data_IF_111141654112
#
_entry.id   IF_111141654112
#
_cell.length_a   1.000
_cell.length_b   1.000
_cell.length_c   1.000
_cell.angle_alpha   90.00
_cell.angle_beta   90.00
_cell.angle_gamma   90.00
#
_symmetry.space_group_name_H-M   'P 1'
#
loop_
_entity.id
_entity.type
_entity.pdbx_description
1 polymer ?
#
# COMPACT_ATOMS: atom_id res chain seq x y z
N UNK A 1 4.37 47.26 100.28
CA UNK A 1 3.96 47.21 99.14
C UNK A 1 4.13 47.47 97.84
N UNK A 2 5.81 47.50 97.89
CA UNK A 2 6.26 48.01 96.52
C UNK A 2 6.13 46.15 95.81
N UNK A 3 6.69 45.08 96.85
CA UNK A 3 6.86 44.04 96.18
C UNK A 3 5.25 43.42 95.60
N UNK A 4 4.33 44.14 95.71
CA UNK A 4 3.08 43.70 95.61
C UNK A 4 2.73 44.21 93.95
N UNK A 5 3.38 45.22 93.89
CA UNK A 5 3.04 45.98 92.79
C UNK A 5 4.42 45.45 91.64
N UNK A 6 5.46 44.79 92.12
CA UNK A 6 6.05 44.09 90.90
C UNK A 6 5.81 43.00 90.76
N UNK A 7 4.67 42.28 91.54
CA UNK A 7 4.56 41.07 91.13
C UNK A 7 3.07 41.10 90.75
N UNK A 8 2.44 42.09 90.23
CA UNK A 8 1.21 43.03 89.99
C UNK A 8 1.84 43.27 88.11
N UNK A 9 3.09 44.05 87.78
CA UNK A 9 3.74 44.38 87.13
C UNK A 9 4.07 43.23 86.07
N UNK A 10 4.84 42.15 86.84
CA UNK A 10 4.75 40.88 86.16
C UNK A 10 4.17 39.95 85.83
N UNK A 11 3.39 39.99 86.47
CA UNK A 11 1.72 38.90 86.09
C UNK A 11 1.04 39.81 85.03
N UNK A 12 0.87 41.41 84.59
CA UNK A 12 0.69 41.71 83.37
C UNK A 12 1.82 41.52 82.66
N UNK A 13 2.31 41.79 82.29
CA UNK A 13 3.73 41.34 81.59
C UNK A 13 3.61 39.44 80.85
N UNK A 14 3.11 38.86 82.09
CA UNK A 14 3.29 37.38 81.55
C UNK A 14 1.61 37.00 80.82
N UNK A 15 0.71 37.84 81.21
CA UNK A 15 -0.80 37.68 80.77
C UNK A 15 -0.59 38.50 79.49
N UNK A 16 0.17 39.48 78.89
CA UNK A 16 0.43 40.41 77.60
C UNK A 16 1.33 38.90 76.47
N UNK A 17 2.26 38.41 76.90
CA UNK A 17 2.92 37.81 76.32
C UNK A 17 2.15 36.00 76.32
N UNK A 18 1.10 35.74 76.83
CA UNK A 18 0.66 34.65 76.90
C UNK A 18 -0.14 35.25 75.47
N UNK A 19 -0.87 36.39 75.67
CA UNK A 19 -1.99 36.71 74.41
C UNK A 19 -1.38 36.52 72.80
N UNK A 20 0.00 37.67 72.96
CA UNK A 20 1.04 37.72 71.69
C UNK A 20 0.96 36.34 71.25
N UNK A 21 1.38 35.10 71.80
CA UNK A 21 1.87 33.66 72.17
C UNK A 21 0.28 33.02 71.49
N UNK A 22 -0.81 33.09 71.82
CA UNK A 22 -2.07 33.09 71.45
C UNK A 22 -2.61 33.47 69.85
N UNK A 23 -2.40 34.69 69.45
CA UNK A 23 -2.67 35.06 68.94
C UNK A 23 -1.48 34.73 67.57
N UNK A 24 -0.27 34.34 67.91
CA UNK A 24 0.52 33.90 66.92
C UNK A 24 0.45 32.70 66.42
N UNK A 25 -0.27 31.77 67.74
CA UNK A 25 -0.32 30.31 67.31
C UNK A 25 -1.94 30.52 66.61
N UNK A 26 -2.58 31.02 66.79
CA UNK A 26 -4.31 31.40 65.64
C UNK A 26 -3.55 31.79 64.57
N UNK A 27 -2.39 32.41 64.25
CA UNK A 27 -1.68 32.71 62.58
C UNK A 27 -1.31 31.68 62.05
N UNK A 28 -0.49 30.76 63.37
CA UNK A 28 0.33 29.50 62.69
C UNK A 28 -0.85 28.63 62.42
N UNK A 29 -2.09 28.49 63.01
CA UNK A 29 -2.85 27.27 62.42
C UNK A 29 -3.75 27.82 61.10
N UNK A 30 -3.83 29.15 60.72
CA UNK A 30 -4.52 29.26 60.01
C UNK A 30 -3.77 29.14 58.25
N UNK A 31 -2.46 29.22 58.49
CA UNK A 31 -1.58 29.25 57.63
C UNK A 31 -1.49 27.62 57.18
N UNK A 32 -1.40 26.99 58.22
CA UNK A 32 -1.48 25.30 58.16
C UNK A 32 -2.61 24.83 57.33
N UNK A 33 -4.02 25.69 58.01
CA UNK A 33 -5.39 25.18 56.87
C UNK A 33 -4.84 25.85 55.14
N UNK A 34 -4.84 26.83 55.10
CA UNK A 34 -4.60 26.63 53.73
C UNK A 34 -2.89 26.05 53.29
N UNK A 35 -2.33 26.10 54.17
CA UNK A 35 -1.19 24.86 53.07
C UNK A 35 -1.53 23.51 53.17
N UNK A 36 -2.81 22.85 53.82
CA UNK A 36 -3.72 21.80 53.71
C UNK A 36 -4.34 21.65 52.77
N UNK A 37 -5.33 23.16 52.23
CA UNK A 37 -5.88 23.18 51.26
C UNK A 37 -5.36 23.21 49.88
N UNK A 38 -4.49 23.68 50.08
CA UNK A 38 -3.08 24.41 48.68
C UNK A 38 -2.74 22.26 47.78
N UNK A 39 -2.65 21.88 49.42
CA UNK A 39 -1.73 20.69 49.36
C UNK A 39 -2.84 19.58 48.77
N UNK A 40 -4.34 19.60 48.79
CA UNK A 40 -5.33 18.86 48.37
C UNK A 40 -5.61 19.26 47.46
N UNK A 41 -6.03 20.59 46.99
CA UNK A 41 -5.58 20.69 45.10
C UNK A 41 -4.98 21.09 44.20
N UNK A 42 -3.78 20.95 45.21
CA UNK A 42 -2.61 20.03 44.25
C UNK A 42 -2.60 18.74 43.71
N UNK A 43 -3.24 17.79 44.68
CA UNK A 43 -3.31 16.44 44.64
C UNK A 43 -4.43 16.08 43.63
N UNK A 44 -4.91 17.00 43.66
CA UNK A 44 -6.53 16.61 43.21
C UNK A 44 -6.34 17.47 41.27
N UNK A 45 -5.62 18.04 41.27
CA UNK A 45 -5.14 18.73 40.01
C UNK A 45 -4.44 17.75 39.28
N UNK A 46 -2.97 17.19 39.92
CA UNK A 46 -2.63 16.21 39.44
C UNK A 46 -3.06 14.56 39.12
N UNK A 47 -4.25 14.59 40.11
CA UNK A 47 -5.13 13.30 39.27
C UNK A 47 -5.75 13.62 38.27
N UNK A 48 -6.28 14.57 38.18
CA UNK A 48 -7.08 15.24 36.85
C UNK A 48 -6.17 14.67 35.71
N UNK A 49 -5.03 15.38 35.80
CA UNK A 49 -3.65 15.49 34.94
C UNK A 49 -3.48 14.07 34.59
N UNK A 50 -3.46 12.98 35.75
CA UNK A 50 -2.93 11.59 35.05
C UNK A 50 -3.98 11.16 34.51
N UNK A 51 -5.31 11.00 34.93
CA UNK A 51 -6.45 10.69 33.93
C UNK A 51 -6.54 11.47 32.63
N UNK A 52 -6.22 12.52 32.63
CA UNK A 52 -6.18 13.05 31.10
C UNK A 52 -4.97 12.66 30.18
N UNK A 53 -3.78 12.20 30.74
CA UNK A 53 -2.92 11.96 30.17
C UNK A 53 -3.09 10.58 29.67
N UNK A 54 -3.68 9.50 30.44
CA UNK A 54 -3.98 8.14 30.50
C UNK A 54 -5.32 7.95 29.25
N UNK A 55 -6.11 9.25 29.09
CA UNK A 55 -7.39 9.13 28.28
C UNK A 55 -6.38 9.87 26.64
N UNK A 56 -5.12 10.52 26.85
CA UNK A 56 -4.65 10.83 25.30
C UNK A 56 -3.62 10.06 24.76
N UNK A 57 -3.33 8.62 25.83
CA UNK A 57 -2.24 8.17 25.39
C UNK A 57 -3.36 6.59 24.65
N UNK A 58 -4.56 6.44 25.61
CA UNK A 58 -5.33 5.72 25.03
C UNK A 58 -6.07 6.04 23.43
N UNK A 59 -6.20 7.28 23.78
CA UNK A 59 -6.72 8.03 22.25
C UNK A 59 -5.53 7.83 20.97
N UNK A 60 -3.87 8.06 21.20
CA UNK A 60 -2.93 7.78 20.67
C UNK A 60 -2.64 6.47 20.29
N UNK A 61 -2.88 5.53 21.46
CA UNK A 61 -2.92 4.10 20.52
C UNK A 61 -4.21 3.72 19.53
N UNK A 62 -5.34 4.41 19.61
CA UNK A 62 -6.04 3.88 18.72
C UNK A 62 -6.14 4.57 17.53
N UNK A 63 -5.52 5.64 17.39
CA UNK A 63 -4.99 6.49 16.26
C UNK A 63 -3.89 5.60 15.22
N UNK A 64 -3.16 4.82 16.27
CA UNK A 64 -2.12 4.21 15.60
C UNK A 64 -2.34 2.78 15.61
N UNK A 65 -3.60 1.91 15.98
CA UNK A 65 -3.86 0.76 15.58
C UNK A 65 -4.51 1.00 14.12
N UNK A 66 -5.39 2.09 14.09
CA UNK A 66 -6.32 2.13 12.90
C UNK A 66 -5.28 2.51 11.56
N UNK A 67 -3.95 2.93 11.72
CA UNK A 67 -3.31 3.88 10.58
C UNK A 67 -2.57 2.01 10.09
N UNK A 68 -1.89 1.62 11.27
CA UNK A 68 -1.30 -0.06 11.30
C UNK A 68 -2.46 -0.97 10.32
N UNK A 69 -3.72 -0.99 10.88
CA UNK A 69 -5.17 -1.53 9.62
C UNK A 69 -4.65 -1.01 8.69
N UNK A 70 -5.09 -0.02 8.07
CA UNK A 70 -5.35 0.97 6.78
C UNK A 70 -3.89 0.35 6.18
N UNK A 71 -2.69 0.35 6.88
CA UNK A 71 -1.46 0.72 5.58
C UNK A 71 -1.85 -0.96 5.70
N UNK A 72 -2.02 -2.26 6.52
CA UNK A 72 -1.71 -3.61 6.12
C UNK A 72 -2.98 -4.37 5.16
N UNK A 73 -4.38 -3.45 5.35
CA UNK A 73 -5.57 -3.34 3.82
C UNK A 73 -5.10 -2.83 2.73
N UNK A 74 -4.23 -1.74 2.84
CA UNK A 74 -4.00 -1.13 1.24
C UNK A 74 -2.98 -1.97 0.45
N UNK A 75 -1.87 -2.62 1.68
CA UNK A 75 -0.33 -3.35 0.66
C UNK A 75 -1.54 -4.33 0.46
N UNK A 76 -2.25 -5.08 1.16
CA UNK A 76 -2.52 -6.58 0.47
C UNK A 76 -3.43 -6.20 -0.83
N UNK A 77 -4.00 -5.35 -0.78
CA UNK A 77 -5.24 -5.00 -1.88
C UNK A 77 -3.97 -4.70 -3.21
N UNK A 78 -2.99 -3.80 -2.91
CA UNK A 78 -2.37 -3.57 -4.12
C UNK A 78 -1.50 -4.93 -4.91
N UNK A 79 -1.18 -5.58 -3.84
CA UNK A 79 -0.38 -7.15 -4.30
C UNK A 79 -1.77 -7.82 -4.93
N UNK A 80 -2.76 -7.88 -3.80
CA UNK A 80 -3.63 -9.05 -5.07
C UNK A 80 -4.20 -8.28 -6.53
N UNK A 81 -4.23 -6.57 -7.06
CA UNK A 81 -4.34 -6.33 -7.92
C UNK A 81 -2.94 -6.65 -9.36
N UNK A 82 -1.33 -6.54 -8.02
CA UNK A 82 -0.48 -6.72 -8.85
C UNK A 82 -0.17 -7.97 -9.63
N UNK A 83 -0.69 -8.86 -8.40
CA UNK A 83 -1.10 -10.61 -9.34
C UNK A 83 -2.16 -10.78 -10.58
N UNK A 84 -3.19 -10.04 -9.97
CA UNK A 84 -4.18 -10.43 -11.37
C UNK A 84 -4.11 -9.54 -12.27
N UNK A 85 -3.32 -8.07 -12.55
CA UNK A 85 -2.44 -8.01 -13.21
C UNK A 85 -1.67 -8.53 -14.06
N UNK A 86 -1.10 -9.05 -13.37
CA UNK A 86 0.17 -9.80 -14.14
C UNK A 86 -0.91 -11.46 -14.68
N UNK A 87 -1.51 -11.94 -13.78
CA UNK A 87 -2.77 -12.87 -14.65
C UNK A 87 -3.09 -12.26 -16.34
N UNK A 88 -3.69 -11.22 -16.40
CA UNK A 88 -4.34 -10.54 -17.40
C UNK A 88 -3.22 -10.29 -18.34
N UNK A 89 -1.95 -9.73 -18.37
CA UNK A 89 -0.74 -9.76 -18.99
C UNK A 89 -0.41 -10.98 -19.54
N UNK A 90 -0.39 -12.26 -18.67
CA UNK A 90 -0.40 -13.28 -19.56
C UNK A 90 -1.20 -14.36 -20.72
N UNK A 91 -2.49 -13.86 -20.07
CA UNK A 91 -3.51 -14.26 -20.60
C UNK A 91 -3.84 -13.08 -22.07
N UNK A 92 -3.42 -12.08 -21.90
CA UNK A 92 -3.43 -11.25 -22.69
C UNK A 92 -2.30 -11.65 -24.18
N UNK A 93 -0.64 -11.99 -23.29
CA UNK A 93 0.13 -12.48 -24.74
C UNK A 93 -0.57 -14.11 -25.03
N UNK A 94 -1.00 -15.00 -24.66
CA UNK A 94 -1.53 -16.31 -24.96
C UNK A 94 -2.43 -15.72 -25.80
N UNK A 95 -3.49 -14.71 -25.85
CA UNK A 95 -4.79 -14.86 -26.67
C UNK A 95 -3.99 -13.95 -28.17
N UNK A 96 -2.85 -13.35 -27.83
CA UNK A 96 -2.40 -12.63 -28.97
C UNK A 96 -1.41 -13.69 -29.77
N UNK A 97 -0.84 -14.55 -29.17
CA UNK A 97 -0.22 -15.80 -30.01
C UNK A 97 -1.79 -16.62 -30.70
N UNK A 98 -2.83 -17.19 -30.32
CA UNK A 98 -3.78 -17.44 -30.72
C UNK A 98 -4.61 -16.53 -32.04
N UNK A 99 -4.43 -15.19 -31.75
CA UNK A 99 -5.33 -14.34 -32.66
C UNK A 99 -4.68 -13.59 -33.88
N UNK A 100 -3.20 -13.60 -33.85
CA UNK A 100 -2.15 -13.52 -35.03
C UNK A 100 -2.51 -14.32 -36.44
N UNK A 101 -3.39 -13.74 -37.17
CA UNK A 101 -3.58 -14.27 -38.33
C UNK A 101 -1.75 -14.17 -39.77
N UNK A 102 -1.59 -15.39 -40.08
CA UNK A 102 -0.37 -14.92 -41.10
C UNK A 102 -0.64 -14.59 -42.08
N UNK A 103 0.26 -13.28 -41.98
CA UNK A 103 0.43 -12.30 -43.00
C UNK A 103 1.19 -12.82 -44.40
N UNK A 104 1.10 -12.96 -45.37
CA UNK A 104 2.28 -13.72 -46.53
C UNK A 104 2.78 -12.12 -46.78
N UNK A 105 3.61 -12.67 -47.67
CA UNK A 105 4.74 -11.30 -49.03
C UNK A 105 3.39 -11.32 -49.31
N UNK A 106 3.78 -10.09 -50.28
CA UNK A 106 2.80 -9.98 -51.53
C UNK A 106 3.72 -10.36 -52.64
N UNK A 107 3.34 -11.01 -53.34
CA UNK A 107 3.86 -11.42 -54.50
C UNK A 107 4.80 -13.01 -54.62
N UNK A 108 4.54 -13.66 -53.63
CA UNK A 108 4.92 -15.00 -53.06
C UNK A 108 3.69 -15.71 -53.57
N UNK A 109 3.15 -16.25 -54.29
CA UNK A 109 2.64 -17.01 -54.82
C UNK A 109 1.82 -18.45 -53.65
N UNK A 110 3.07 -19.07 -53.06
CA UNK A 110 3.04 -19.80 -52.28
C UNK A 110 2.94 -19.83 -50.97
N UNK A 111 3.22 -18.65 -50.40
CA UNK A 111 3.05 -17.78 -49.38
C UNK A 111 1.88 -17.26 -48.84
N UNK A 112 1.14 -17.14 -50.27
CA UNK A 112 -0.37 -16.24 -50.33
C UNK A 112 -1.68 -17.65 -50.28
N UNK A 113 -0.87 -18.45 -50.89
CA UNK A 113 -2.09 -19.72 -50.45
C UNK A 113 -2.01 -20.57 -49.26
N UNK A 114 -0.58 -20.33 -49.04
CA UNK A 114 -0.20 -20.62 -47.47
C UNK A 114 -0.75 -19.94 -46.73
N UNK A 115 -0.53 -18.78 -46.49
CA UNK A 115 -1.66 -17.77 -45.15
C UNK A 115 -3.30 -18.22 -45.81
N UNK A 116 -3.87 -18.30 -46.76
CA UNK A 116 -5.33 -19.04 -46.78
C UNK A 116 -5.39 -20.35 -45.85
N UNK A 117 -4.75 -21.38 -46.57
CA UNK A 117 -4.50 -22.49 -46.05
C UNK A 117 -4.47 -22.24 -43.70
N UNK A 118 -3.31 -21.52 -43.58
CA UNK A 118 -2.93 -21.07 -41.98
C UNK A 118 -4.28 -20.65 -41.54
N UNK A 119 -4.56 -19.45 -42.15
CA UNK A 119 -5.36 -18.74 -41.67
C UNK A 119 -7.33 -19.31 -41.62
N UNK A 120 -7.46 -20.18 -42.87
CA UNK A 120 -9.01 -21.26 -42.34
C UNK A 120 -8.59 -21.68 -41.84
N UNK A 121 -7.82 -22.96 -41.50
CA UNK A 121 -7.52 -24.40 -40.91
C UNK A 121 -7.29 -24.15 -39.60
N UNK A 122 -6.09 -22.67 -39.02
CA UNK A 122 -5.79 -22.60 -37.65
C UNK A 122 -5.20 -23.65 -37.11
N UNK A 123 -4.52 -24.21 -38.07
CA UNK A 123 -3.24 -25.10 -37.17
C UNK A 123 -2.64 -24.85 -36.01
N UNK A 124 -2.62 -26.04 -35.08
CA UNK A 124 -2.29 -25.52 -33.90
C UNK A 124 -0.75 -25.27 -33.13
N UNK A 125 -0.03 -25.70 -34.60
CA UNK A 125 1.47 -25.11 -34.71
C UNK A 125 1.85 -24.06 -35.78
N UNK A 126 2.23 -23.07 -35.44
CA UNK A 126 2.56 -21.79 -35.99
C UNK A 126 3.48 -22.12 -37.70
N UNK A 127 3.44 -21.62 -38.67
CA UNK A 127 4.34 -21.65 -39.83
C UNK A 127 5.01 -20.05 -39.53
N UNK A 128 6.81 -20.12 -39.88
CA UNK A 128 7.49 -19.04 -40.19
C UNK A 128 8.04 -19.03 -41.36
N UNK A 129 7.61 -18.47 -42.22
CA UNK A 129 8.86 -17.95 -43.23
C UNK A 129 9.99 -18.02 -43.09
N UNK A 130 11.19 -18.84 -44.01
CA UNK A 130 12.45 -18.52 -43.96
C UNK A 130 12.71 -18.28 -44.92
N UNK A 131 12.77 -18.80 -46.41
CA UNK A 131 12.90 -18.62 -47.52
C UNK A 131 11.93 -18.98 -48.61
N UNK A 132 11.65 -18.46 -50.18
CA UNK A 132 11.00 -18.69 -51.01
C UNK A 132 10.83 -20.35 -50.71
N UNK A 133 9.76 -20.43 -50.66
CA UNK A 133 9.21 -22.10 -50.33
C UNK A 133 9.49 -22.98 -49.43
N UNK A 134 10.02 -22.36 -48.33
CA UNK A 134 10.57 -22.60 -47.27
C UNK A 134 10.43 -22.46 -46.04
N UNK A 135 9.69 -22.92 -44.77
CA UNK A 135 8.97 -22.67 -43.98
C UNK A 135 9.59 -23.41 -42.64
N UNK A 136 9.13 -23.02 -41.53
CA UNK A 136 9.71 -23.68 -40.40
C UNK A 136 8.00 -23.96 -39.43
N UNK A 137 7.95 -24.82 -39.72
CA UNK A 137 6.90 -25.50 -38.80
C UNK A 137 7.06 -26.15 -37.63
N UNK A 138 6.73 -25.32 -36.55
CA UNK A 138 7.08 -25.35 -35.04
C UNK A 138 8.82 -25.73 -35.07
N UNK A 139 9.36 -26.49 -34.95
CA UNK A 139 10.59 -27.21 -34.87
C UNK A 139 11.44 -27.67 -36.41
N UNK A 140 10.69 -28.23 -37.07
CA UNK A 140 10.69 -28.73 -38.55
C UNK A 140 11.21 -27.76 -39.46
N UNK A 141 12.01 -27.40 -40.06
CA UNK A 141 12.30 -26.97 -41.69
C UNK A 141 11.55 -28.04 -42.89
N UNK A 142 10.91 -27.28 -43.31
CA UNK A 142 9.85 -27.70 -44.44
C UNK A 142 10.19 -26.93 -45.87
N UNK A 143 9.82 -27.77 -47.04
CA UNK A 143 9.59 -27.05 -48.26
C UNK A 143 8.50 -27.31 -49.13
N UNK A 144 7.67 -26.59 -49.80
CA UNK A 144 6.84 -26.25 -50.42
C UNK A 144 6.53 -25.75 -51.19
N UNK A 145 5.92 -26.88 -52.00
CA UNK A 145 5.88 -26.41 -53.85
C UNK A 145 4.12 -26.67 -53.92
N UNK A 146 3.97 -25.64 -54.79
CA UNK A 146 2.77 -25.73 -55.64
C UNK A 146 2.64 -26.49 -56.81
N UNK A 147 1.54 -27.49 -56.66
CA UNK A 147 1.36 -28.75 -57.37
C UNK A 147 0.19 -27.98 -58.94
N UNK A 148 0.29 -28.86 -60.06
CA UNK A 148 -0.28 -28.39 -60.72
C UNK A 148 -1.71 -28.03 -61.17
N UNK A 149 -1.95 -28.26 -60.17
CA UNK A 149 -3.43 -28.17 -59.11
C UNK A 149 -3.93 -27.14 -58.32
N UNK A 150 -2.89 -26.05 -58.39
CA UNK A 150 -2.68 -24.72 -57.69
C UNK A 150 -3.40 -25.47 -55.78
N UNK A 151 -2.65 -26.75 -55.76
CA UNK A 151 -2.58 -27.54 -54.33
C UNK A 151 -1.24 -27.51 -53.44
N UNK A 152 -1.05 -27.02 -52.50
CA UNK A 152 0.33 -26.93 -51.21
C UNK A 152 0.77 -28.40 -51.28
N UNK A 153 1.55 -28.64 -51.62
CA UNK A 153 2.03 -29.87 -51.53
C UNK A 153 3.85 -29.35 -50.68
N UNK A 154 3.75 -30.45 -49.40
CA UNK A 154 4.48 -30.34 -48.60
C UNK A 154 5.92 -31.61 -49.34
N UNK A 155 7.21 -31.56 -49.12
CA UNK A 155 8.27 -32.47 -49.22
C UNK A 155 8.40 -33.08 -47.92
N UNK A 156 8.26 -34.23 -47.55
CA UNK A 156 8.67 -34.99 -46.36
C UNK A 156 9.46 -35.71 -47.08
N UNK A 157 10.85 -36.94 -46.50
CA UNK A 157 11.49 -37.73 -46.47
C UNK A 157 11.32 -38.82 -47.75
N UNK A 158 10.71 -38.95 -48.18
CA UNK A 158 10.35 -39.89 -49.34
C UNK A 158 9.27 -39.24 -50.64
N UNK A 159 8.67 -38.10 -50.41
CA UNK A 159 7.99 -38.14 -51.40
C UNK A 159 7.00 -36.72 -51.14
N UNK A 160 5.77 -36.51 -51.85
CA UNK A 160 5.24 -34.98 -51.45
C UNK A 160 3.44 -35.41 -50.67
N UNK A 161 3.73 -34.65 -50.15
CA UNK A 161 1.87 -34.84 -48.79
C UNK A 161 1.37 -33.25 -49.22
N UNK A 162 -0.38 -33.59 -48.95
CA UNK A 162 -0.81 -32.48 -49.22
C UNK A 162 -1.07 -31.84 -47.16
N UNK A 163 -1.18 -30.55 -47.53
CA UNK A 163 -1.46 -29.43 -46.32
C UNK A 163 -2.10 -30.40 -45.20
N UNK A 164 -3.32 -30.93 -45.02
CA UNK A 164 -4.45 -31.29 -44.14
C UNK A 164 -3.56 -32.69 -43.58
N UNK A 165 -3.16 -33.62 -44.73
CA UNK A 165 -2.90 -35.12 -44.38
C UNK A 165 -1.19 -34.26 -43.49
N UNK A 166 -0.77 -33.22 -43.70
CA UNK A 166 0.77 -33.32 -43.29
C UNK A 166 0.43 -32.49 -41.96
N UNK A 167 -0.33 -31.89 -41.50
CA UNK A 167 -1.04 -31.35 -40.26
C UNK A 167 -1.42 -32.36 -39.60
N UNK A 168 -1.73 -33.24 -39.70
CA UNK A 168 -2.67 -34.33 -38.95
C UNK A 168 -1.51 -35.41 -38.69
N UNK A 169 -0.51 -35.25 -39.38
CA UNK A 169 0.57 -36.72 -39.18
C UNK A 169 1.84 -35.84 -38.04
N UNK A 170 2.27 -34.36 -37.67
CA UNK A 170 3.21 -33.84 -37.52
C UNK A 170 3.21 -33.02 -36.53
N UNK A 171 1.07 -32.37 -36.44
CA UNK A 171 1.34 -31.43 -35.74
C UNK A 171 1.55 -31.76 -34.36
N UNK A 172 0.91 -33.31 -33.89
CA UNK A 172 0.53 -33.13 -32.28
C UNK A 172 2.31 -33.98 -31.99
N UNK A 173 3.32 -34.03 -32.74
CA UNK A 173 4.60 -34.24 -32.63
C UNK A 173 5.58 -32.93 -32.60
N UNK A 174 4.98 -31.93 -33.19
CA UNK A 174 5.67 -30.80 -33.28
C UNK A 174 5.52 -29.55 -31.84
N UNK A 175 4.01 -30.01 -31.67
CA UNK A 175 2.87 -29.20 -30.74
C UNK A 175 3.97 -29.61 -29.38
N UNK A 176 4.44 -30.97 -29.10
CA UNK A 176 4.69 -31.56 -28.01
C UNK A 176 6.37 -31.16 -28.00
N UNK A 177 7.14 -30.96 -28.58
CA UNK A 177 8.60 -30.74 -28.95
C UNK A 177 8.53 -28.42 -28.65
N UNK A 178 7.79 -27.66 -28.90
CA UNK A 178 7.44 -26.47 -28.45
C UNK A 178 7.12 -26.57 -27.04
N UNK A 179 5.84 -27.22 -26.92
CA UNK A 179 5.96 -27.13 -25.27
C UNK A 179 7.47 -27.30 -24.23
N UNK A 180 7.54 -28.28 -24.67
CA UNK A 180 9.12 -28.41 -23.79
C UNK A 180 10.17 -27.51 -24.41
N UNK A 181 10.27 -26.86 -25.13
CA UNK A 181 11.20 -25.93 -25.19
C UNK A 181 10.60 -24.09 -25.01
N UNK A 182 9.48 -24.14 -24.58
CA UNK A 182 8.94 -23.20 -23.68
C UNK A 182 9.09 -23.25 -22.32
N UNK A 183 8.69 -24.26 -21.72
CA UNK A 183 9.00 -24.63 -20.28
C UNK A 183 10.60 -24.90 -20.19
N UNK A 184 11.37 -25.00 -21.06
CA UNK A 184 13.11 -24.87 -20.60
C UNK A 184 13.64 -23.30 -21.03
N UNK A 185 13.23 -22.50 -21.79
CA UNK A 185 13.31 -21.00 -21.71
C UNK A 185 12.94 -20.46 -21.04
N UNK A 186 11.44 -21.02 -20.23
CA UNK A 186 10.36 -20.27 -18.92
C UNK A 186 11.24 -20.38 -17.83
N UNK A 187 12.20 -21.19 -17.67
CA UNK A 187 13.33 -21.76 -16.26
C UNK A 187 14.32 -20.29 -16.39
N UNK A 188 13.85 -19.86 -14.69
CA UNK A 188 14.98 -18.15 -15.30
C UNK A 188 16.24 -18.79 -14.69
N UNK A 189 17.46 -18.53 -15.96
CA UNK A 189 18.25 -18.79 -15.84
C UNK A 189 18.93 -18.41 -14.10
N UNK A 190 19.54 -19.05 -13.50
CA UNK A 190 20.15 -18.65 -12.31
C UNK A 190 21.18 -17.86 -12.99
N UNK A 191 21.30 -16.62 -12.22
CA UNK A 191 22.64 -15.45 -12.42
C UNK A 191 23.67 -16.43 -11.72
N UNK A 192 24.65 -16.91 -12.67
CA UNK A 192 25.63 -17.28 -11.82
C UNK A 192 26.17 -15.78 -11.36
N UNK A 193 26.35 -15.76 -10.04
CA UNK A 193 26.75 -14.85 -9.20
C UNK A 193 28.52 -14.80 -9.97
N UNK A 194 29.24 -15.12 -10.45
CA UNK A 194 30.77 -15.20 -10.89
C UNK A 194 30.98 -13.95 -9.89
N UNK A 195 31.99 -14.45 -8.60
CA UNK A 195 32.55 -13.64 -7.82
C UNK A 195 33.88 -12.88 -8.33
N UNK A 196 33.98 -11.46 -8.28
CA UNK A 196 34.78 -10.64 -8.51
C UNK A 196 35.20 -9.37 -7.80
N UNK A 197 36.25 -8.37 -7.47
CA UNK A 197 36.43 -8.68 -6.10
C UNK A 197 36.46 -7.08 -5.27
N UNK A 198 36.38 -7.28 -4.22
CA UNK A 198 36.81 -5.63 -3.57
C UNK A 198 37.63 -4.72 -4.10
N UNK A 199 36.96 -3.32 -3.96
CA UNK A 199 37.58 -2.50 -4.23
C UNK A 199 36.99 -0.50 -4.15
N UNK A 200 37.62 -0.60 -2.42
CA UNK A 200 37.58 1.39 -2.03
C UNK A 200 36.33 1.57 -1.88
N UNK A 201 35.98 2.12 -0.43
CA UNK A 201 34.80 3.26 -0.40
C UNK A 201 35.62 4.64 -0.52
N UNK A 202 35.12 5.49 -1.00
CA UNK A 202 34.94 6.46 -0.80
C UNK A 202 34.34 7.51 0.61
N UNK A 203 34.76 7.67 1.73
CA UNK A 203 33.64 8.56 2.57
C UNK A 203 33.02 9.25 2.67
N UNK A 204 32.51 9.91 4.07
CA UNK A 204 31.09 10.89 3.66
C UNK A 204 31.25 12.11 3.55
N UNK A 205 30.70 12.63 2.42
CA UNK A 205 30.66 13.56 2.77
C UNK A 205 29.78 14.80 3.77
N UNK A 206 30.39 16.07 3.56
CA UNK A 206 30.03 16.99 4.94
C UNK A 206 28.25 17.72 4.76
N UNK A 207 27.51 18.44 5.41
CA UNK A 207 26.17 19.02 5.56
C UNK A 207 26.85 20.47 5.17
N UNK A 208 26.14 21.24 4.24
CA UNK A 208 26.08 22.09 4.12
C UNK A 208 24.69 22.51 4.38
N UNK A 209 23.84 23.86 4.50
CA UNK A 209 22.75 24.44 4.30
C UNK A 209 22.51 24.81 3.59
N UNK A 210 21.24 25.41 3.61
CA UNK A 210 20.07 26.85 2.78
C UNK A 210 19.43 26.76 1.79
N UNK A 211 18.50 26.47 1.97
CA UNK A 211 17.57 27.33 1.41
C UNK A 211 17.29 27.14 -0.55
N UNK A 212 15.82 26.73 -0.65
CA UNK A 212 14.60 27.37 -1.71
C UNK A 212 13.35 26.73 -1.39
N UNK A 213 12.78 27.71 -0.65
CA UNK A 213 11.01 28.01 -0.21
C UNK A 213 10.79 28.02 -1.66
N UNK A 214 10.05 27.53 -2.58
CA UNK A 214 9.03 27.21 -3.79
C UNK A 214 7.86 26.89 -3.43
N UNK A 215 7.20 27.66 -3.45
CA UNK A 215 5.30 27.35 -3.33
C UNK A 215 5.02 26.41 -4.48
N UNK A 216 4.35 25.24 -4.55
CA UNK A 216 3.69 24.85 -5.81
C UNK A 216 2.34 24.43 -4.63
N UNK A 217 1.24 25.27 -4.93
CA UNK A 217 -0.22 25.52 -5.25
C UNK A 217 -0.93 24.10 -5.54
N UNK A 218 -1.18 23.08 -5.11
CA UNK A 218 -1.95 21.84 -5.60
C UNK A 218 -3.27 21.57 -5.03
N UNK A 219 -4.10 21.98 -5.56
CA UNK A 219 -5.99 21.79 -4.74
C UNK A 219 -6.27 20.85 -5.64
N UNK A 220 -6.24 19.57 -4.44
CA UNK A 220 -6.98 18.75 -4.69
C UNK A 220 -7.99 18.33 -3.61
N UNK A 221 -9.16 18.49 -3.60
CA UNK A 221 -10.25 18.08 -2.98
C UNK A 221 -10.57 16.64 -2.64
N UNK A 222 -9.61 15.95 -1.99
CA UNK A 222 -10.24 14.78 -1.69
C UNK A 222 -10.84 14.88 -0.25
N UNK A 223 -11.72 14.47 -0.34
CA UNK A 223 -12.88 14.83 0.77
C UNK A 223 -13.14 13.77 1.68
N UNK A 224 -12.19 12.97 2.97
CA UNK A 224 -12.33 11.77 3.58
C UNK A 224 -13.62 12.21 4.36
N UNK A 225 -14.70 11.35 3.90
CA UNK A 225 -15.82 11.13 4.79
C UNK A 225 -15.58 10.08 6.31
N UNK A 226 -15.57 11.00 7.39
CA UNK A 226 -15.42 9.85 8.62
C UNK A 226 -17.07 9.93 8.90
N UNK A 227 -17.13 8.84 9.72
CA UNK A 227 -18.64 8.53 10.54
C UNK A 227 -18.78 9.70 11.33
N UNK A 228 -19.35 10.42 11.36
CA UNK A 228 -19.65 11.37 12.78
C UNK A 228 -19.18 12.63 12.95
N UNK A 229 -18.30 13.37 11.78
CA UNK A 229 -17.76 14.43 11.88
C UNK A 229 -17.53 15.26 10.37
N UNK A 230 -18.19 16.43 10.05
CA UNK A 230 -18.12 17.16 8.89
C UNK A 230 -17.40 18.26 8.97
N UNK A 231 -16.41 18.48 8.06
CA UNK A 231 -14.99 19.19 8.35
C UNK A 231 -15.62 19.84 7.01
N UNK A 232 -15.91 21.38 7.31
CA UNK A 232 -15.80 22.96 6.32
C UNK A 232 -15.16 23.53 6.30
N UNK A 233 -14.16 23.79 4.99
CA UNK A 233 -12.84 24.00 5.12
C UNK A 233 -13.64 25.62 4.54
N UNK A 234 -13.91 26.58 4.91
CA UNK A 234 -13.90 28.15 4.71
C UNK A 234 -12.78 29.11 4.75
N UNK A 235 -11.71 29.77 3.72
CA UNK A 235 -10.44 30.28 3.99
C UNK A 235 -10.38 31.11 5.05
N UNK A 236 -9.42 30.96 6.05
CA UNK A 236 -9.09 32.24 7.04
C UNK A 236 -9.44 31.93 8.37
N UNK A 237 -9.53 31.07 8.89
CA UNK A 237 -9.70 30.84 10.15
C UNK A 237 -10.23 28.77 10.30
N UNK A 238 -9.82 28.05 10.85
CA UNK A 238 -10.40 26.85 11.15
C UNK A 238 -11.11 26.73 12.53
N UNK A 239 -12.57 27.19 12.08
CA UNK A 239 -12.94 27.32 13.62
C UNK A 239 -13.86 25.71 13.62
N UNK A 240 -13.44 24.82 14.95
CA UNK A 240 -14.36 23.35 15.14
C UNK A 240 -15.18 23.41 15.97
N UNK A 241 -16.53 23.19 15.38
CA UNK A 241 -17.67 23.54 16.51
C UNK A 241 -18.39 21.58 16.02
N UNK A 242 -17.62 21.49 17.65
CA UNK A 242 -18.45 19.89 17.95
C UNK A 242 -19.85 20.19 17.95
N UNK A 243 -20.72 19.34 17.25
CA UNK A 243 -22.26 19.57 17.86
C UNK A 243 -22.59 17.93 18.33
N UNK A 244 -22.59 17.79 19.76
CA UNK A 244 -23.21 16.77 20.83
C UNK A 244 -24.65 16.40 19.94
N UNK A 245 -25.12 15.86 19.19
CA UNK A 245 -26.34 15.19 19.08
C UNK A 245 -27.04 14.30 19.81
N UNK A 246 -27.32 14.54 21.16
CA UNK A 246 -28.30 13.87 21.83
C UNK A 246 -29.45 13.57 21.09
N UNK A 247 -29.17 11.85 20.77
CA UNK A 247 -30.15 11.35 20.42
C UNK A 247 -31.00 10.73 21.69
N UNK A 248 -32.08 11.59 22.48
CA UNK A 248 -33.32 11.21 22.69
C UNK A 248 -33.92 10.01 22.67
N UNK A 249 -34.08 8.54 22.58
CA UNK A 249 -34.97 7.50 22.91
C UNK A 249 -35.83 8.27 23.12
N UNK A 250 -36.95 8.46 22.02
CA UNK A 250 -38.56 8.59 22.37
C UNK A 250 -39.53 7.11 22.79
N UNK A 251 -39.71 7.25 24.00
CA UNK A 251 -40.46 6.77 24.19
C UNK A 251 -42.13 6.38 23.59
N UNK A 252 -42.49 5.21 22.74
CA UNK A 252 -43.79 5.58 22.00
C UNK A 252 -45.21 4.75 23.13
N UNK A 253 -46.06 5.79 22.93
CA UNK A 253 -47.36 5.19 23.57
C UNK A 253 -48.07 4.25 23.33
N UNK A 254 -48.04 3.07 24.19
CA UNK A 254 -48.84 1.97 24.10
C UNK A 254 -50.67 2.27 24.33
N UNK A 255 -51.10 1.92 22.37
CA UNK A 255 -52.91 1.99 22.39
C UNK A 255 -53.32 0.55 23.21
N UNK A 256 -54.31 0.74 23.69
CA UNK A 256 -55.56 -0.03 24.51
C UNK A 256 -56.13 -0.54 23.14
#
# INVERSE_FOLDING_TARGET
>A
ENHRLKVEDQLAASRAECERLRVEKASYNELHREFESVQKELNESNQCRATLHGELASLAQQFQDFLQEWESGKSTHTSELEIKNAEIRCLMARLKQLMTKYQPLKGDVIDELLAQYVNTFHPPVPFFRLDDGVYLFGTRRVIVRIHNNDKLVFRIGGGFCDFEKFIDQYASEELAKLENRELAASSPAQVRTDGSPKGDLPGPLPPSGAANRRQLRSNTTTGIRLPGFTIRSRGGSAQVTARVTSHTRGEGPMQQ
#
